data_IF_351080973595
#
_entry.id   IF_351080973595
#
_cell.length_a   1.000
_cell.length_b   1.000
_cell.length_c   1.000
_cell.angle_alpha   90.00
_cell.angle_beta   90.00
_cell.angle_gamma   90.00
#
_symmetry.space_group_name_H-M   'P 1'
#
loop_
_entity.id
_entity.type
_entity.pdbx_description
1 polymer ?
#
# COMPACT_ATOMS: atom_id res chain seq x y z
N UNK A 1 13.48 18.70 25.28
CA UNK A 1 12.47 18.12 24.76
C UNK A 1 13.19 17.73 23.35
N UNK A 2 13.68 16.52 23.11
CA UNK A 2 14.46 16.44 21.30
C UNK A 2 13.53 16.62 20.44
N UNK A 3 13.99 17.06 19.18
CA UNK A 3 13.43 17.66 18.16
C UNK A 3 13.03 16.35 17.48
N UNK A 4 11.53 16.31 16.22
CA UNK A 4 11.96 14.99 15.49
C UNK A 4 12.90 15.32 13.99
N UNK A 5 13.62 14.19 14.22
CA UNK A 5 14.41 14.18 13.09
C UNK A 5 13.71 13.38 11.93
N UNK A 6 13.39 14.40 10.75
CA UNK A 6 12.75 14.31 9.63
C UNK A 6 14.08 13.35 8.51
N UNK A 7 15.24 13.74 8.70
CA UNK A 7 15.88 12.81 8.00
C UNK A 7 15.71 11.29 7.35
N UNK A 8 14.76 11.00 7.90
CA UNK A 8 14.42 9.19 7.38
C UNK A 8 13.70 9.14 6.67
N UNK A 9 12.76 10.35 6.43
CA UNK A 9 11.89 10.24 5.64
C UNK A 9 12.01 9.87 3.57
N UNK A 10 13.60 10.28 3.64
CA UNK A 10 13.90 9.27 2.18
C UNK A 10 14.30 7.99 1.58
N UNK A 11 14.76 7.46 2.90
CA UNK A 11 15.01 5.67 3.10
C UNK A 11 13.43 5.05 2.83
N UNK A 12 12.63 5.93 3.24
CA UNK A 12 10.86 5.24 2.96
C UNK A 12 10.75 5.12 2.19
N UNK A 13 11.20 5.85 0.89
CA UNK A 13 10.81 5.72 -0.81
C UNK A 13 11.36 5.50 -1.49
N UNK A 14 13.00 5.15 -1.10
CA UNK A 14 13.46 3.97 -1.88
C UNK A 14 13.06 2.60 -2.08
N UNK A 15 12.08 2.09 -1.34
CA UNK A 15 11.22 0.54 -1.23
C UNK A 15 10.02 0.81 -1.29
N UNK A 16 9.12 1.80 -1.92
CA UNK A 16 7.90 2.33 -2.03
C UNK A 16 7.65 1.35 -3.23
N UNK A 17 6.50 0.79 -3.16
CA UNK A 17 5.28 0.22 -4.27
C UNK A 17 5.06 1.58 -5.19
N UNK A 18 4.92 1.98 -6.73
CA UNK A 18 3.94 2.70 -7.19
C UNK A 18 2.77 2.56 -6.51
N UNK A 19 2.46 3.99 -6.38
CA UNK A 19 0.78 3.85 -5.77
C UNK A 19 -0.41 3.51 -7.05
N UNK A 20 0.16 3.22 -8.06
CA UNK A 20 -0.77 2.63 -9.22
C UNK A 20 -0.62 1.05 -8.72
N UNK A 21 -0.14 0.35 -8.33
CA UNK A 21 0.11 -0.96 -7.46
C UNK A 21 -1.11 -1.22 -6.58
N UNK A 22 -1.41 -0.34 -5.91
CA UNK A 22 -2.34 -0.01 -5.10
C UNK A 22 -3.63 0.20 -5.74
N UNK A 23 -3.54 0.97 -6.50
CA UNK A 23 -5.04 1.26 -7.46
C UNK A 23 -5.54 0.51 -8.15
N UNK A 24 -4.83 -0.16 -8.93
CA UNK A 24 -5.48 -1.67 -9.67
C UNK A 24 -6.37 -2.47 -8.64
N UNK A 25 -5.94 -2.75 -7.64
CA UNK A 25 -6.82 -3.51 -6.47
C UNK A 25 -7.75 -3.18 -5.98
N UNK A 26 -7.87 -1.96 -5.85
CA UNK A 26 -9.06 -1.15 -5.78
C UNK A 26 -10.16 -1.22 -7.07
N UNK A 27 -9.37 -0.70 -8.06
CA UNK A 27 -10.33 -0.87 -9.33
C UNK A 27 -10.94 -2.33 -9.17
N UNK A 28 -9.94 -3.38 -9.28
CA UNK A 28 -10.66 -4.77 -9.21
C UNK A 28 -11.55 -4.95 -8.22
N UNK A 29 -11.88 -4.31 -6.86
CA UNK A 29 -12.45 -4.65 -6.37
C UNK A 29 -13.74 -4.02 -6.21
N UNK A 30 -14.21 -3.04 -6.95
CA UNK A 30 -15.20 -2.01 -7.48
C UNK A 30 -15.81 -2.42 -8.80
N UNK A 31 -15.18 -3.22 -9.41
CA UNK A 31 -15.26 -3.73 -10.29
C UNK A 31 -16.26 -5.19 -10.44
N UNK A 32 -16.33 -5.58 -9.30
CA UNK A 32 -16.99 -7.07 -9.30
C UNK A 32 -18.87 -6.93 -9.52
N UNK A 33 -18.99 -8.00 -9.56
CA UNK A 33 -20.58 -7.75 -9.91
C UNK A 33 -21.18 -7.79 -8.55
N UNK A 34 -22.50 -7.63 -8.93
CA UNK A 34 -23.28 -7.13 -7.54
C UNK A 34 -23.54 -8.46 -6.56
N UNK A 35 -23.46 -9.61 -6.77
CA UNK A 35 -23.17 -10.96 -5.90
C UNK A 35 -22.22 -11.12 -5.43
N UNK A 36 -21.13 -10.37 -5.70
CA UNK A 36 -19.66 -10.36 -5.36
C UNK A 36 -19.15 -9.72 -4.31
N UNK A 37 -18.78 -9.74 -3.17
CA UNK A 37 -18.81 -8.89 -1.90
C UNK A 37 -16.75 -9.15 -1.73
N UNK A 38 -16.04 -7.87 -1.60
CA UNK A 38 -15.05 -8.13 -0.94
C UNK A 38 -14.60 -7.29 -0.23
N UNK A 39 -14.76 -8.57 1.42
CA UNK A 39 -14.28 -7.75 2.30
C UNK A 39 -13.36 -7.56 2.36
N UNK A 40 -12.14 -7.60 2.72
CA UNK A 40 -10.54 -7.25 2.78
C UNK A 40 -9.29 -7.01 1.30
N UNK A 41 -8.73 -6.55 1.14
CA UNK A 41 -7.54 -6.65 0.24
C UNK A 41 -6.09 -6.44 1.40
N UNK A 42 -5.57 -7.49 1.40
CA UNK A 42 -3.81 -7.41 1.59
C UNK A 42 -3.00 -7.12 1.16
N UNK A 43 -2.53 -5.81 1.03
CA UNK A 43 -1.23 -5.27 0.08
C UNK A 43 -0.41 -5.26 1.13
N UNK A 44 1.23 -6.47 0.51
CA UNK A 44 1.91 -6.04 1.38
C UNK A 44 3.45 -6.07 0.31
N UNK A 45 4.32 -5.55 0.64
CA UNK A 45 5.54 -5.23 -0.21
C UNK A 45 5.94 -6.58 -0.07
N UNK A 46 6.56 -7.46 -1.18
CA UNK A 46 7.13 -8.58 -1.64
C UNK A 46 8.81 -8.96 -0.43
N UNK A 47 9.12 -7.69 -0.43
CA UNK A 47 10.61 -7.62 0.27
C UNK A 47 10.41 -7.15 2.08
N UNK A 48 9.23 -7.21 2.08
CA UNK A 48 8.91 -7.03 3.78
C UNK A 48 9.09 -8.57 4.56
N UNK A 49 10.23 -8.24 4.91
CA UNK A 49 10.32 -9.43 5.41
C UNK A 49 9.75 -9.44 7.28
N UNK A 50 9.43 -10.55 8.18
CA UNK A 50 8.18 -10.39 9.03
C UNK A 50 8.68 -9.93 10.53
#
# INVERSE_FOLDING_TARGET
MPQPRWHDADRTYERAIPADSFARAVVFAISQPKDVDINEILSRLTSQEF
#
